data_IF_787635257741
#
_entry.id   IF_787635257741
#
_cell.length_a   1.000
_cell.length_b   1.000
_cell.length_c   1.000
_cell.angle_alpha   90.00
_cell.angle_beta   90.00
_cell.angle_gamma   90.00
#
_symmetry.space_group_name_H-M   'P 1'
#
loop_
_entity.id
_entity.type
_entity.pdbx_description
1 polymer ?
#
# COMPACT_ATOMS: atom_id res chain seq x y z
N UNK A 1 53.27 21.22 -1.40
CA UNK A 1 52.79 21.07 -2.78
C UNK A 1 51.23 20.63 -3.48
N UNK A 2 50.49 21.50 -3.30
CA UNK A 2 49.18 21.17 -4.13
C UNK A 2 48.05 20.31 -2.81
N UNK A 3 47.31 20.99 -2.64
CA UNK A 3 46.04 21.05 -2.53
C UNK A 3 45.36 19.77 -3.70
N UNK A 4 44.13 19.09 -3.77
CA UNK A 4 43.94 18.35 -3.97
C UNK A 4 42.19 17.92 -3.88
N UNK A 5 41.12 19.20 -3.11
CA UNK A 5 39.37 18.92 -3.60
C UNK A 5 39.13 17.42 -3.07
N UNK A 6 38.12 17.52 -2.26
CA UNK A 6 36.85 17.16 -2.18
C UNK A 6 36.33 16.13 -3.26
N UNK A 7 36.08 15.20 -1.98
CA UNK A 7 34.45 14.72 -2.70
C UNK A 7 34.14 13.99 -1.89
N UNK A 8 32.80 13.97 -0.94
CA UNK A 8 32.43 13.78 0.11
C UNK A 8 31.70 12.21 -0.47
N UNK A 9 32.52 10.89 -0.46
CA UNK A 9 31.87 9.64 -0.34
C UNK A 9 30.41 9.45 0.53
N UNK A 10 28.96 9.90 -0.25
CA UNK A 10 28.08 9.55 0.70
C UNK A 10 28.00 7.44 0.67
N UNK A 11 27.89 6.89 1.71
CA UNK A 11 28.43 5.46 2.03
C UNK A 11 26.57 5.67 1.91
N UNK A 12 25.99 4.70 1.09
CA UNK A 12 24.38 4.30 0.93
C UNK A 12 24.31 3.40 2.67
N UNK A 13 23.39 3.60 3.27
CA UNK A 13 22.50 3.20 4.22
C UNK A 13 21.95 2.43 3.04
N UNK A 14 22.27 1.15 2.85
CA UNK A 14 21.45 0.18 2.46
C UNK A 14 20.51 -0.60 3.79
N UNK A 15 19.38 -0.12 4.27
CA UNK A 15 18.81 -0.74 5.09
C UNK A 15 18.39 -2.65 4.86
N UNK A 16 18.80 -3.39 5.50
CA UNK A 16 18.82 -4.59 5.46
C UNK A 16 17.97 -5.02 6.14
N UNK A 17 16.75 -5.02 4.94
CA UNK A 17 15.50 -5.54 5.50
C UNK A 17 15.76 -6.61 5.46
N UNK A 18 15.79 -6.97 6.94
CA UNK A 18 15.66 -8.57 7.29
C UNK A 18 14.01 -9.30 7.38
N UNK A 19 13.46 -10.07 6.61
CA UNK A 19 12.48 -10.68 6.30
C UNK A 19 12.62 -11.97 7.23
N UNK A 20 12.22 -12.27 7.99
CA UNK A 20 11.94 -12.91 9.27
C UNK A 20 10.19 -13.31 8.78
N UNK A 21 10.22 -14.96 7.65
CA UNK A 21 9.31 -15.35 7.58
C UNK A 21 9.07 -16.39 8.58
N UNK A 22 8.62 -16.50 9.61
CA UNK A 22 8.10 -17.25 10.76
C UNK A 22 6.58 -17.90 10.37
N UNK A 23 6.80 -19.01 9.88
CA UNK A 23 5.38 -20.02 9.26
C UNK A 23 4.34 -19.75 11.28
N UNK A 24 3.06 -19.67 10.97
CA UNK A 24 2.20 -20.02 11.52
C UNK A 24 0.74 -19.94 11.26
N UNK A 25 -0.20 -21.12 11.41
CA UNK A 25 -1.36 -21.34 10.95
C UNK A 25 -2.51 -20.45 11.41
N UNK A 26 -2.82 -19.92 10.40
CA UNK A 26 -4.25 -18.89 10.25
C UNK A 26 -4.91 -18.72 9.02
N UNK A 27 -5.63 -19.06 8.35
CA UNK A 27 -6.48 -19.17 7.01
C UNK A 27 -7.38 -18.07 6.72
N UNK A 28 -8.70 -17.69 8.16
CA UNK A 28 -9.24 -16.76 8.17
C UNK A 28 -8.75 -15.42 8.96
N UNK A 29 -8.04 -15.51 10.05
CA UNK A 29 -7.76 -14.39 10.83
C UNK A 29 -6.16 -13.85 10.32
N UNK A 30 -5.55 -14.47 9.32
CA UNK A 30 -4.58 -13.50 8.72
C UNK A 30 -5.08 -13.09 7.73
N UNK A 31 -6.29 -13.20 6.71
CA UNK A 31 -6.46 -12.67 5.91
C UNK A 31 -7.42 -11.38 6.21
N UNK A 32 -8.01 -11.82 7.72
CA UNK A 32 -8.45 -10.27 8.46
C UNK A 32 -7.60 -8.89 9.04
N UNK A 33 -6.89 -9.50 9.73
CA UNK A 33 -5.62 -8.46 9.61
C UNK A 33 -5.05 -8.13 8.78
N UNK A 34 -4.68 -8.54 7.64
CA UNK A 34 -4.02 -8.22 6.14
C UNK A 34 -5.94 -7.14 5.41
N UNK A 35 -6.62 -7.38 5.64
CA UNK A 35 -7.77 -6.47 5.40
C UNK A 35 -7.89 -5.25 6.17
N UNK A 36 -7.90 -5.58 7.30
CA UNK A 36 -8.16 -4.41 8.51
C UNK A 36 -6.68 -3.56 8.19
N UNK A 37 -5.51 -3.28 8.25
CA UNK A 37 -4.68 -3.12 7.54
C UNK A 37 -4.46 -2.70 6.37
N UNK A 38 -4.93 -3.26 5.40
CA UNK A 38 -5.01 -2.62 4.09
C UNK A 38 -6.32 -1.17 4.24
N UNK A 39 -7.26 -1.22 4.80
CA UNK A 39 -8.17 -0.14 5.29
C UNK A 39 -8.27 0.90 6.04
N UNK A 40 -6.89 0.82 6.62
CA UNK A 40 -6.60 2.06 7.71
C UNK A 40 -5.12 2.48 6.77
N UNK A 41 -4.51 1.60 6.03
CA UNK A 41 -3.67 2.51 5.07
C UNK A 41 -4.06 3.35 4.27
N UNK A 42 -5.39 2.37 3.49
CA UNK A 42 -5.73 3.59 2.49
C UNK A 42 -6.70 4.75 3.18
N UNK A 43 -7.26 4.62 4.11
CA UNK A 43 -8.09 5.68 4.93
C UNK A 43 -7.15 6.81 5.07
N UNK A 44 -5.53 7.01 5.58
CA UNK A 44 -4.16 7.41 5.35
C UNK A 44 -4.20 7.97 4.48
N UNK A 45 -3.77 7.07 3.14
CA UNK A 45 -3.71 7.74 1.53
C UNK A 45 -4.45 8.66 0.98
N UNK A 46 -5.50 8.40 1.94
CA UNK A 46 -7.30 9.09 1.58
C UNK A 46 -6.84 10.42 1.65
N UNK A 47 -6.83 10.45 3.39
CA UNK A 47 -6.39 11.88 4.20
C UNK A 47 -5.26 12.65 3.73
N UNK A 48 -4.08 12.13 3.35
CA UNK A 48 -3.33 12.42 2.47
C UNK A 48 -3.37 13.19 1.36
N UNK A 49 -4.16 12.19 0.37
CA UNK A 49 -4.59 12.73 -1.00
C UNK A 49 -5.27 13.68 -0.91
N UNK A 50 -6.41 14.07 -0.70
CA UNK A 50 -7.00 15.29 -0.15
C UNK A 50 -6.26 16.20 0.74
N UNK A 51 -5.50 16.32 0.75
CA UNK A 51 -4.05 17.00 1.57
C UNK A 51 -3.54 17.83 0.48
N UNK A 52 -3.61 16.99 -0.87
CA UNK A 52 -3.08 17.38 -1.79
C UNK A 52 -1.04 16.57 -1.64
N UNK A 53 -0.98 16.02 -0.13
CA UNK A 53 0.31 15.31 -0.09
C UNK A 53 0.23 14.42 -0.95
N UNK A 54 0.82 13.98 -2.44
CA UNK A 54 1.01 12.99 -3.53
C UNK A 54 1.97 11.90 -2.82
N UNK A 55 3.31 12.25 -2.69
CA UNK A 55 4.22 11.70 -2.20
C UNK A 55 3.50 10.57 -0.68
N UNK A 56 2.90 11.12 0.25
CA UNK A 56 2.66 11.29 1.30
C UNK A 56 1.31 9.54 0.72
N UNK A 57 0.47 9.54 -0.08
CA UNK A 57 -0.25 9.07 -0.62
C UNK A 57 -0.15 7.92 -1.32
N UNK A 58 1.04 8.36 -1.78
CA UNK A 58 2.02 7.41 -2.86
C UNK A 58 1.85 5.85 -1.75
N UNK A 59 3.11 6.59 -0.87
CA UNK A 59 3.78 5.84 0.15
C UNK A 59 2.85 4.61 0.93
N UNK A 60 1.19 5.33 1.42
CA UNK A 60 0.58 4.67 2.19
C UNK A 60 -0.32 3.61 0.84
N UNK A 61 -0.33 4.37 0.07
CA UNK A 61 -1.00 3.41 -1.15
C UNK A 61 -0.70 2.07 -1.56
N UNK A 62 0.96 2.22 -1.63
CA UNK A 62 1.53 1.05 -1.95
C UNK A 62 1.53 0.10 -0.89
N UNK A 63 1.60 0.43 0.86
CA UNK A 63 1.53 -0.29 1.67
C UNK A 63 0.46 -0.96 1.68
N UNK A 64 -1.00 -0.43 1.50
CA UNK A 64 -2.30 -0.57 1.42
C UNK A 64 -2.24 -1.84 0.65
N UNK A 65 -1.61 -1.95 -1.11
CA UNK A 65 -1.58 -2.86 -1.67
C UNK A 65 -0.74 -4.27 -1.36
N UNK A 66 -0.05 -3.73 -0.74
CA UNK A 66 0.80 -5.16 0.08
C UNK A 66 0.09 -6.01 0.96
N UNK A 67 -0.50 -5.10 1.67
CA UNK A 67 -1.79 -5.99 2.27
C UNK A 67 -2.82 -6.07 1.75
N UNK A 68 -3.30 -5.64 0.87
CA UNK A 68 -4.37 -5.99 0.08
C UNK A 68 -4.11 -7.32 -0.47
N UNK A 69 -3.01 -7.61 -1.55
CA UNK A 69 -2.16 -9.01 -2.30
C UNK A 69 -1.80 -10.27 -0.84
N UNK A 70 -2.12 -9.77 0.11
CA UNK A 70 -1.91 -10.92 1.06
C UNK A 70 -2.98 -11.30 1.52
N UNK A 71 -4.22 -10.59 1.76
CA UNK A 71 -5.29 -10.79 2.11
C UNK A 71 -6.10 -11.64 1.01
N UNK A 72 -5.60 -11.26 -0.50
CA UNK A 72 -6.39 -11.92 -1.38
C UNK A 72 -5.42 -13.30 -1.76
N UNK A 73 -4.05 -13.34 -1.01
CA UNK A 73 -3.70 -14.76 -1.29
C UNK A 73 -4.11 -15.79 0.08
N UNK A 74 -4.45 -15.37 1.22
CA UNK A 74 -5.39 -16.08 1.90
C UNK A 74 -6.57 -16.62 1.94
N UNK A 75 -7.65 -15.69 1.38
CA UNK A 75 -8.78 -16.20 1.25
C UNK A 75 -9.12 -17.11 0.66
N UNK A 76 -9.99 -17.87 1.03
CA UNK A 76 -10.47 -19.19 0.41
C UNK A 76 -12.03 -18.85 -0.42
N UNK A 77 -12.17 -17.77 0.23
CA UNK A 77 -13.73 -17.45 -0.31
C UNK A 77 -14.03 -16.12 -0.64
N UNK A 78 -14.98 -15.60 -1.05
CA UNK A 78 -14.83 -13.47 -1.30
C UNK A 78 -13.78 -13.40 -2.10
N UNK A 79 -13.28 -13.41 -2.74
CA UNK A 79 -12.02 -12.87 -3.60
C UNK A 79 -12.40 -11.75 -3.87
N UNK A 80 -13.53 -11.18 -5.06
CA UNK A 80 -13.79 -10.37 -5.86
C UNK A 80 -13.68 -8.96 -5.44
N UNK A 81 -14.25 -8.57 -4.12
CA UNK A 81 -14.07 -7.51 -3.65
C UNK A 81 -12.55 -7.02 -3.39
N UNK A 82 -11.50 -7.94 -2.93
CA UNK A 82 -10.40 -7.59 -2.85
C UNK A 82 -9.29 -7.21 -4.26
N UNK A 83 -10.25 -8.17 -5.19
CA UNK A 83 -9.78 -7.60 -6.20
C UNK A 83 -9.89 -6.58 -7.03
N UNK A 84 -11.24 -5.97 -6.77
CA UNK A 84 -11.44 -5.08 -7.08
C UNK A 84 -10.74 -3.76 -6.46
N UNK A 85 -10.23 -3.98 -4.61
CA UNK A 85 -9.96 -2.71 -4.08
C UNK A 85 -8.21 -3.18 -5.02
N UNK A 86 -7.58 -3.66 -4.96
CA UNK A 86 -6.25 -4.31 -5.94
C UNK A 86 -6.27 -3.36 -6.92
N UNK A 87 -7.40 -3.58 -7.66
CA UNK A 87 -6.95 -2.74 -9.57
C UNK A 87 -7.26 -1.32 -8.59
N UNK A 88 -8.12 -0.77 -7.81
CA UNK A 88 -8.30 0.57 -7.80
C UNK A 88 -7.22 1.27 -6.81
N UNK A 89 -6.23 0.47 -6.01
CA UNK A 89 -5.01 0.69 -5.42
C UNK A 89 -3.69 0.92 -6.44
N UNK A 90 -3.94 -0.23 -7.07
CA UNK A 90 -3.02 0.17 -8.04
C UNK A 90 -3.18 1.21 -9.56
N UNK A 91 -4.06 1.64 -9.50
CA UNK A 91 -4.28 2.57 -10.39
C UNK A 91 -4.03 3.91 -9.55
N UNK A 92 -4.08 4.47 -8.29
CA UNK A 92 -4.40 5.11 -7.34
C UNK A 92 -2.58 5.41 -7.82
N UNK A 93 -1.77 4.56 -7.37
CA UNK A 93 -0.79 4.32 -7.57
C UNK A 93 0.58 4.78 -8.98
N UNK A 94 -0.36 4.39 -9.60
CA UNK A 94 -0.23 5.01 -11.16
C UNK A 94 -0.14 5.96 -11.54
N UNK A 95 -1.18 6.71 -11.08
CA UNK A 95 -1.21 8.17 -10.99
C UNK A 95 -1.08 9.22 -9.79
N UNK A 96 -0.64 9.14 -8.89
CA UNK A 96 0.34 9.40 -7.39
C UNK A 96 1.98 9.51 -8.17
N UNK A 97 2.05 8.54 -8.95
CA UNK A 97 3.53 8.51 -9.45
C UNK A 97 4.01 9.71 -10.30
N UNK A 98 2.85 9.83 -11.33
CA UNK A 98 2.10 11.30 -12.19
C UNK A 98 1.72 12.22 -11.24
N UNK A 99 1.94 12.33 -10.31
CA UNK A 99 1.49 13.50 -9.53
C UNK A 99 0.34 14.17 -9.35
N UNK A 100 -0.94 13.15 -9.99
CA UNK A 100 -2.15 13.35 -10.15
C UNK A 100 -2.93 12.88 -8.63
N UNK A 101 -2.72 13.82 -7.78
CA UNK A 101 -3.20 13.53 -6.32
C UNK A 101 -4.88 13.29 -6.35
N UNK A 102 -5.58 14.48 -6.91
CA UNK A 102 -6.92 14.56 -6.77
C UNK A 102 -7.25 13.44 -7.58
N UNK A 103 -6.94 12.65 -8.73
CA UNK A 103 -7.52 11.40 -9.50
C UNK A 103 -7.30 9.79 -8.96
N UNK A 104 -6.01 10.07 -8.05
CA UNK A 104 -5.19 9.27 -7.66
C UNK A 104 -6.46 8.67 -6.07
N UNK A 105 -6.51 10.04 -5.25
CA UNK A 105 -7.02 10.01 -3.98
C UNK A 105 -9.18 9.18 -4.48
N UNK A 106 -9.04 9.60 -5.73
CA UNK A 106 -10.89 9.67 -6.34
C UNK A 106 -10.64 7.81 -6.37
N UNK A 107 -9.72 7.00 -6.56
CA UNK A 107 -8.86 5.87 -7.00
C UNK A 107 -9.22 5.12 -5.36
N UNK A 108 -8.49 6.04 -4.62
CA UNK A 108 -8.29 5.09 -3.23
C UNK A 108 -9.55 5.15 -2.34
N UNK A 109 -10.33 6.03 -3.15
CA UNK A 109 -12.31 6.10 -2.23
C UNK A 109 -12.83 5.00 -2.92
N UNK A 110 -12.51 4.85 -4.20
CA UNK A 110 -13.42 3.35 -4.21
C UNK A 110 -12.78 1.83 -3.99
N UNK A 111 -11.35 2.40 -3.73
CA UNK A 111 -10.62 1.03 -3.12
C UNK A 111 -11.72 0.42 -1.70
N UNK A 112 -11.08 1.40 -1.26
CA UNK A 112 -12.20 1.57 0.16
C UNK A 112 -13.15 1.26 0.10
N UNK A 113 -14.42 1.45 -0.62
CA UNK A 113 -15.81 0.86 -0.90
C UNK A 113 -16.14 -0.70 -1.11
N UNK A 114 -15.03 -1.05 -1.91
CA UNK A 114 -14.95 -2.29 -1.99
C UNK A 114 -14.77 -3.26 -0.65
N UNK A 115 -13.89 -2.55 0.37
CA UNK A 115 -13.10 -3.46 0.95
C UNK A 115 -13.73 -2.99 2.18
N UNK A 116 -15.04 -1.98 2.29
CA UNK A 116 -15.97 -1.98 3.81
C UNK A 116 -17.23 -2.53 3.08
N UNK A 117 -17.74 -3.43 1.78
CA UNK A 117 -19.10 -4.23 1.26
C UNK A 117 -18.80 -5.34 2.55
N UNK A 118 -20.16 -5.67 3.00
CA UNK A 118 -20.44 -6.97 4.02
C UNK A 118 -19.53 -8.15 3.13
N UNK A 119 -18.90 -8.86 3.90
CA UNK A 119 -19.01 -10.52 3.43
C UNK A 119 -19.89 -11.16 2.88
N UNK A 120 -19.97 -11.50 2.10
CA UNK A 120 -21.66 -12.45 1.31
C UNK A 120 -20.84 -13.74 1.32
N UNK A 121 -21.12 -14.32 2.50
CA UNK A 121 -21.17 -16.22 2.62
C UNK A 121 -21.55 -16.92 1.72
#
# INVERSE_FOLDING_TARGET
MESRQSKIIIVAIMSTLTFLFSSSEVTASNANHHITETIKLAETARIHGKAGHTKTLLEYAQESLTHARAAENELTISHQRIKESIKHLEKAIALANQNDSEVATKHIIQALEYMRLPILE
#
